data_IF_403214497602
#
_entry.id   IF_403214497602
#
_cell.length_a   1.000
_cell.length_b   1.000
_cell.length_c   1.000
_cell.angle_alpha   90.00
_cell.angle_beta   90.00
_cell.angle_gamma   90.00
#
_symmetry.space_group_name_H-M   'P 1'
#
loop_
_entity.id
_entity.type
_entity.pdbx_description
1 polymer ?
#
# COMPACT_ATOMS: atom_id res chain seq x y z
N UNK A 1 23.46 -59.13 17.85
CA UNK A 1 23.11 -58.69 16.84
C UNK A 1 21.61 -57.47 17.24
N UNK A 2 22.13 -55.78 17.58
CA UNK A 2 21.02 -54.71 17.60
C UNK A 2 21.41 -53.86 16.65
N UNK A 3 20.54 -54.00 15.84
CA UNK A 3 20.34 -52.50 14.47
C UNK A 3 19.17 -51.48 15.53
N UNK A 4 20.03 -50.65 15.68
CA UNK A 4 19.48 -48.98 16.30
C UNK A 4 19.28 -48.67 14.56
N UNK A 5 18.18 -48.69 15.07
CA UNK A 5 17.37 -47.50 13.53
C UNK A 5 17.37 -46.01 14.12
N UNK A 6 18.08 -45.27 13.78
CA UNK A 6 18.26 -43.81 13.96
C UNK A 6 16.75 -43.29 12.94
N UNK A 7 15.75 -42.83 13.50
CA UNK A 7 15.03 -41.87 12.54
C UNK A 7 15.62 -40.60 12.72
N UNK A 8 15.86 -40.31 11.50
CA UNK A 8 16.37 -38.61 11.70
C UNK A 8 14.90 -37.63 11.07
N UNK A 9 14.06 -37.21 12.21
CA UNK A 9 13.37 -36.36 11.79
C UNK A 9 13.97 -35.10 11.59
N UNK A 10 14.03 -35.03 10.52
CA UNK A 10 13.89 -33.90 9.37
C UNK A 10 12.25 -33.29 10.03
N UNK A 11 12.74 -31.83 10.65
CA UNK A 11 11.90 -30.78 10.88
C UNK A 11 12.01 -29.60 9.90
N UNK A 12 11.00 -30.27 8.84
CA UNK A 12 10.77 -28.58 7.85
C UNK A 12 10.05 -27.98 9.00
N UNK A 13 10.82 -26.73 9.60
CA UNK A 13 10.28 -25.43 10.34
C UNK A 13 10.22 -24.86 8.36
N UNK A 14 9.33 -24.80 7.78
CA UNK A 14 8.54 -24.06 6.93
C UNK A 14 7.16 -23.73 7.35
N UNK A 15 6.98 -22.70 7.44
CA UNK A 15 5.29 -22.12 7.34
C UNK A 15 5.99 -21.44 8.86
N UNK A 16 6.28 -20.20 8.83
CA UNK A 16 5.73 -19.06 9.08
C UNK A 16 6.12 -17.50 8.30
N UNK A 17 5.34 -17.14 7.29
CA UNK A 17 4.62 -15.94 6.34
C UNK A 17 3.98 -15.80 6.80
N UNK A 18 3.97 -15.24 8.27
CA UNK A 18 2.93 -14.01 9.04
C UNK A 18 3.96 -12.73 8.46
N UNK A 19 3.73 -12.09 7.50
CA UNK A 19 4.71 -10.80 6.77
C UNK A 19 5.17 -10.19 8.53
N UNK A 20 6.35 -9.69 8.02
CA UNK A 20 7.34 -8.95 8.83
C UNK A 20 6.81 -7.71 9.24
N UNK A 21 5.69 -7.16 8.47
CA UNK A 21 5.26 -5.47 9.23
C UNK A 21 4.99 -5.47 10.02
N UNK A 22 5.65 -4.32 10.30
CA UNK A 22 5.72 -4.14 11.77
C UNK A 22 4.22 -2.73 11.72
N UNK A 23 3.78 -3.00 13.12
CA UNK A 23 2.82 -2.13 13.32
C UNK A 23 2.68 -1.15 14.84
N UNK A 24 3.01 0.02 14.81
CA UNK A 24 3.70 1.03 15.76
C UNK A 24 2.55 0.64 16.64
N UNK A 25 2.79 0.91 17.60
CA UNK A 25 1.96 0.75 19.30
C UNK A 25 0.74 1.66 19.24
N UNK A 26 1.33 2.85 18.50
CA UNK A 26 -0.41 4.24 18.54
C UNK A 26 -1.28 3.58 17.63
N UNK A 27 -0.79 2.66 16.43
CA UNK A 27 -2.37 2.14 16.04
C UNK A 27 -3.15 1.05 17.37
N UNK A 28 -4.54 1.54 17.39
CA UNK A 28 -5.32 0.80 18.60
C UNK A 28 -5.58 -0.49 18.03
N UNK A 29 -5.17 -1.06 19.27
CA UNK A 29 -4.99 -2.67 19.40
C UNK A 29 -6.43 -3.42 18.55
N UNK A 30 -7.83 -3.58 18.58
CA UNK A 30 -8.22 -3.64 17.97
C UNK A 30 -8.21 -3.39 15.92
N UNK A 31 -7.62 -2.00 15.82
CA UNK A 31 -7.61 -2.58 14.16
C UNK A 31 -6.07 -2.59 13.74
N UNK A 32 -5.17 -3.37 14.88
CA UNK A 32 -4.17 -3.85 14.50
C UNK A 32 -4.49 -5.80 14.51
N UNK A 33 -5.23 -5.91 15.60
CA UNK A 33 -6.16 -6.97 15.60
C UNK A 33 -6.76 -7.65 14.00
N UNK A 34 -7.22 -6.91 13.47
CA UNK A 34 -7.49 -6.56 12.00
C UNK A 34 -6.84 -6.88 11.08
N UNK A 35 -6.03 -6.08 11.15
CA UNK A 35 -4.63 -6.26 10.19
C UNK A 35 -3.82 -7.31 10.38
N UNK A 36 -3.85 -8.08 11.44
CA UNK A 36 -2.92 -9.29 11.44
C UNK A 36 -3.72 -10.52 11.04
N UNK A 37 -5.48 -10.15 11.33
CA UNK A 37 -6.44 -10.92 10.52
C UNK A 37 -6.37 -10.94 9.21
N UNK A 38 -6.32 -9.63 8.89
CA UNK A 38 -6.44 -9.39 6.66
C UNK A 38 -5.36 -10.53 6.54
N UNK A 39 -3.79 -9.94 7.05
CA UNK A 39 -2.80 -10.37 6.71
C UNK A 39 -2.63 -12.26 6.58
N UNK A 40 -3.37 -12.73 7.79
CA UNK A 40 -3.39 -13.93 7.80
C UNK A 40 -4.74 -14.87 6.67
N UNK A 41 -5.58 -13.91 6.62
CA UNK A 41 -6.44 -14.21 5.25
C UNK A 41 -5.96 -14.25 3.99
N UNK A 42 -4.74 -13.01 3.72
CA UNK A 42 -3.80 -13.63 2.31
C UNK A 42 -3.17 -14.99 2.52
N UNK A 43 -2.82 -15.33 3.51
CA UNK A 43 -1.68 -16.10 3.70
C UNK A 43 -2.51 -17.63 3.86
N UNK A 44 -3.87 -17.60 4.11
CA UNK A 44 -4.65 -18.45 3.42
C UNK A 44 -5.73 -18.44 2.47
N UNK A 45 -5.78 -17.80 1.49
CA UNK A 45 -6.08 -17.36 0.57
C UNK A 45 -5.56 -18.69 -0.95
N UNK A 46 -6.16 -19.57 -1.52
CA UNK A 46 -5.72 -20.52 -2.33
C UNK A 46 -6.28 -19.83 -3.70
N UNK A 47 -5.20 -18.85 -4.08
CA UNK A 47 -5.34 -18.36 -5.44
C UNK A 47 -5.20 -19.28 -6.51
N UNK A 48 -6.05 -19.26 -7.96
CA UNK A 48 -6.47 -19.61 -8.64
C UNK A 48 -4.76 -19.65 -9.91
N UNK A 49 -4.33 -18.75 -9.81
CA UNK A 49 -3.30 -18.72 -11.22
C UNK A 49 -3.35 -18.73 -12.40
N UNK A 50 -4.71 -18.31 -12.57
CA UNK A 50 -5.34 -18.00 -14.15
C UNK A 50 -5.61 -16.54 -13.93
N UNK A 51 -4.39 -15.42 -13.52
CA UNK A 51 -3.95 -14.24 -13.66
C UNK A 51 -3.83 -14.04 -14.88
N UNK A 52 -3.93 -12.83 -16.03
CA UNK A 52 -3.98 -12.42 -17.26
C UNK A 52 -2.08 -12.16 -17.40
N UNK A 53 -1.58 -12.18 -18.66
CA UNK A 53 -0.34 -12.08 -18.94
C UNK A 53 -0.08 -10.67 -18.65
N UNK A 54 -0.87 -9.38 -19.18
CA UNK A 54 -0.75 -8.49 -18.84
C UNK A 54 -0.99 -8.00 -17.16
N UNK A 55 -2.34 -8.53 -16.84
CA UNK A 55 -2.10 -8.30 -15.19
C UNK A 55 -0.66 -8.73 -14.82
N UNK A 56 -0.10 -9.60 -14.96
CA UNK A 56 0.95 -10.40 -14.60
C UNK A 56 1.92 -9.22 -14.72
N UNK A 57 1.99 -8.80 -15.82
CA UNK A 57 3.60 -7.88 -16.11
C UNK A 57 3.08 -6.50 -15.40
N UNK A 58 1.46 -6.23 -15.51
CA UNK A 58 1.43 -4.77 -14.57
C UNK A 58 2.25 -4.86 -13.21
N UNK A 59 1.97 -5.71 -12.38
CA UNK A 59 2.42 -6.09 -10.84
C UNK A 59 3.53 -6.85 -11.06
N UNK A 60 4.23 -7.17 -12.22
CA UNK A 60 5.66 -7.30 -12.08
C UNK A 60 5.74 -8.84 -11.56
N UNK A 61 5.04 -9.69 -11.85
CA UNK A 61 4.99 -11.11 -11.57
C UNK A 61 4.75 -11.98 -12.36
N UNK A 62 5.38 -13.61 -12.30
CA UNK A 62 4.90 -14.22 -12.89
C UNK A 62 3.55 -15.63 -12.61
N UNK A 63 3.49 -15.23 -11.64
CA UNK A 63 2.15 -15.64 -11.16
C UNK A 63 1.56 -15.12 -10.11
N UNK A 64 0.07 -15.19 -9.98
CA UNK A 64 -0.06 -14.86 -8.51
C UNK A 64 -0.59 -16.47 -7.53
N UNK A 65 0.44 -16.03 -6.86
CA UNK A 65 0.07 -17.56 -5.57
C UNK A 65 -0.22 -16.72 -4.30
N UNK A 66 -0.23 -17.50 -3.23
CA UNK A 66 -0.53 -16.65 -2.07
C UNK A 66 0.92 -16.53 -1.82
N UNK A 67 2.38 -17.01 -1.83
CA UNK A 67 4.12 -16.70 -1.47
C UNK A 67 4.16 -15.62 -2.54
N UNK A 68 3.65 -15.31 -3.67
CA UNK A 68 4.14 -13.98 -4.78
C UNK A 68 3.05 -12.93 -4.09
N UNK A 69 1.87 -13.26 -3.89
CA UNK A 69 1.29 -11.75 -3.06
C UNK A 69 1.64 -11.41 -1.66
N UNK A 70 1.64 -11.99 -0.57
CA UNK A 70 2.72 -12.09 0.30
C UNK A 70 3.87 -11.44 0.24
N UNK A 71 4.98 -11.76 -0.80
CA UNK A 71 6.31 -11.48 -1.12
C UNK A 71 5.92 -9.81 -1.63
N UNK A 72 5.24 -10.03 -2.61
CA UNK A 72 4.90 -8.66 -3.47
C UNK A 72 4.74 -7.46 -2.11
N UNK A 73 3.56 -7.90 -1.37
CA UNK A 73 3.19 -6.61 -0.13
C UNK A 73 4.49 -6.66 0.70
N UNK A 74 5.10 -7.49 1.05
CA UNK A 74 6.01 -7.05 2.45
C UNK A 74 7.54 -6.63 1.36
N UNK A 75 7.77 -6.94 0.26
CA UNK A 75 8.94 -5.67 -0.16
C UNK A 75 8.70 -4.47 -0.04
N UNK A 76 7.14 -4.13 -0.23
CA UNK A 76 6.81 -2.57 -0.37
C UNK A 76 6.70 -1.84 1.00
N UNK A 77 5.71 -3.04 1.22
CA UNK A 77 5.44 -2.62 3.32
C UNK A 77 6.00 -3.14 4.64
N UNK A 78 6.77 -2.21 5.10
CA UNK A 78 7.40 -2.63 5.89
C UNK A 78 6.89 -2.22 7.78
N UNK A 79 5.65 -1.11 7.38
CA UNK A 79 5.85 -0.17 8.55
C UNK A 79 4.33 0.16 8.52
N UNK A 80 3.53 0.22 9.42
CA UNK A 80 2.09 0.43 10.00
C UNK A 80 1.89 1.50 11.02
N UNK A 81 1.11 2.55 10.53
CA UNK A 81 1.55 3.52 11.52
C UNK A 81 0.19 3.84 12.09
N UNK A 82 -0.17 4.36 12.78
CA UNK A 82 -1.53 5.60 13.07
C UNK A 82 -1.41 6.92 12.10
N UNK A 83 -2.90 7.27 12.00
CA UNK A 83 -3.15 8.56 11.58
C UNK A 83 -2.29 9.54 12.44
N UNK A 84 -2.50 9.70 13.81
CA UNK A 84 -2.85 10.40 14.32
C UNK A 84 -1.01 10.94 14.67
N UNK A 85 -0.27 9.82 13.74
CA UNK A 85 1.63 10.56 13.97
C UNK A 85 1.77 11.71 13.58
N UNK A 86 0.78 12.08 12.47
CA UNK A 86 1.01 13.56 11.74
C UNK A 86 0.15 14.74 11.97
N UNK A 87 -1.05 14.26 12.77
CA UNK A 87 -2.11 15.25 13.13
C UNK A 87 -1.64 16.24 14.67
N UNK A 88 -0.19 15.87 14.85
CA UNK A 88 0.59 16.49 16.17
C UNK A 88 0.68 17.76 15.94
N UNK A 89 0.78 19.08 16.84
CA UNK A 89 1.09 20.61 16.37
C UNK A 89 3.06 20.43 15.67
N UNK A 90 3.39 21.67 15.04
CA UNK A 90 4.28 21.18 14.07
C UNK A 90 5.44 20.75 15.10
N UNK A 91 5.77 20.96 16.55
CA UNK A 91 6.76 21.07 17.05
C UNK A 91 6.87 19.45 17.77
N UNK A 92 6.06 18.88 17.42
CA UNK A 92 5.93 17.54 17.92
C UNK A 92 6.32 16.44 16.54
N UNK A 93 5.90 17.32 15.33
CA UNK A 93 6.10 16.54 14.27
C UNK A 93 8.07 16.51 13.79
N UNK A 94 8.81 17.18 14.49
CA UNK A 94 10.07 17.65 14.53
C UNK A 94 10.61 16.45 16.06
N UNK A 95 9.89 15.94 16.75
CA UNK A 95 9.99 14.56 17.50
C UNK A 95 10.14 13.29 16.78
N UNK A 96 9.23 13.27 15.95
CA UNK A 96 8.57 12.44 15.27
C UNK A 96 9.54 12.28 13.71
N UNK A 97 9.48 12.97 12.74
CA UNK A 97 10.71 13.15 12.05
C UNK A 97 11.48 13.91 12.06
N UNK A 98 12.80 13.29 12.07
CA UNK A 98 14.32 13.82 11.95
C UNK A 98 15.25 13.63 10.49
N UNK A 99 16.10 14.68 10.26
CA UNK A 99 17.30 14.72 9.46
C UNK A 99 18.15 14.16 9.97
N UNK A 100 18.37 13.28 8.53
CA UNK A 100 19.78 12.23 9.29
C UNK A 100 20.78 12.58 8.36
N UNK A 101 20.90 12.97 7.00
CA UNK A 101 21.52 13.15 5.90
C UNK A 101 21.00 14.67 5.35
N UNK A 102 21.93 15.70 5.37
CA UNK A 102 21.84 17.08 4.53
C UNK A 102 22.93 16.66 3.33
N UNK A 103 22.18 18.09 2.03
CA UNK A 103 23.41 17.91 1.26
C UNK A 103 23.28 16.80 0.19
N UNK A 104 22.48 16.05 0.54
CA UNK A 104 22.40 14.53 -0.62
C UNK A 104 22.01 14.75 -1.58
N UNK A 105 22.69 14.39 -2.92
CA UNK A 105 22.22 13.84 -4.17
C UNK A 105 21.55 12.98 -4.21
N UNK A 106 19.92 12.82 -4.44
CA UNK A 106 19.05 11.76 -4.95
C UNK A 106 18.69 12.01 -6.88
N UNK A 107 18.95 10.12 -6.91
CA UNK A 107 18.26 10.14 -8.54
C UNK A 107 17.32 10.70 -9.01
N UNK A 108 17.78 11.09 -9.96
CA UNK A 108 16.51 12.19 -10.90
C UNK A 108 16.26 13.52 -10.20
N UNK A 109 17.16 14.10 -9.47
CA UNK A 109 16.79 15.09 -8.54
C UNK A 109 16.12 16.81 -8.99
N UNK A 110 16.23 16.39 -10.32
CA UNK A 110 15.45 17.28 -10.60
C UNK A 110 14.36 16.84 -11.42
N UNK A 111 14.02 15.55 -11.83
CA UNK A 111 12.60 15.63 -12.34
C UNK A 111 11.62 15.68 -10.67
N UNK A 112 10.73 16.06 -10.87
CA UNK A 112 9.70 16.01 -10.05
C UNK A 112 8.36 14.82 -10.65
N UNK A 113 8.30 14.06 -9.44
CA UNK A 113 6.54 13.38 -9.71
C UNK A 113 5.93 13.99 -10.68
N UNK A 114 4.69 12.96 -11.21
CA UNK A 114 3.81 13.80 -12.25
C UNK A 114 2.70 14.38 -11.19
N UNK A 115 2.22 15.57 -11.45
CA UNK A 115 1.20 16.37 -10.63
C UNK A 115 1.45 17.02 -9.75
N UNK A 116 2.76 16.74 -9.16
CA UNK A 116 3.17 17.52 -7.72
C UNK A 116 3.88 18.85 -8.29
N UNK A 117 4.23 19.12 -9.39
CA UNK A 117 4.81 20.01 -9.99
C UNK A 117 4.25 21.52 -9.42
N UNK A 118 3.47 22.09 -9.19
CA UNK A 118 2.71 23.31 -8.81
C UNK A 118 1.72 23.33 -7.48
N UNK A 119 1.46 22.51 -6.74
CA UNK A 119 0.15 22.67 -5.96
C UNK A 119 0.20 21.96 -4.27
N UNK A 120 0.96 21.57 -3.73
CA UNK A 120 1.20 20.80 -2.89
C UNK A 120 0.66 21.65 -1.47
N UNK A 121 0.84 22.57 -1.55
CA UNK A 121 0.85 23.75 -0.16
C UNK A 121 -0.21 24.58 0.20
N UNK A 122 -0.67 24.97 -1.08
CA UNK A 122 -1.73 26.03 -0.94
C UNK A 122 -3.54 25.62 -0.80
N UNK A 123 -3.71 24.62 -1.17
CA UNK A 123 -5.35 24.09 -0.80
C UNK A 123 -5.64 23.79 -0.04
N UNK A 124 -6.36 24.53 0.75
CA UNK A 124 -6.61 23.91 2.07
C UNK A 124 -7.73 22.30 1.78
N UNK A 125 -6.98 21.68 2.19
CA UNK A 125 -8.02 20.10 2.03
C UNK A 125 -9.25 20.29 2.63
N UNK A 126 -10.16 19.74 1.95
CA UNK A 126 -11.31 19.51 2.88
C UNK A 126 -10.89 18.11 3.41
N UNK A 127 -11.69 18.36 5.03
CA UNK A 127 -10.97 16.80 6.16
C UNK A 127 -11.99 15.83 5.34
N UNK A 128 -10.99 15.07 4.56
CA UNK A 128 -11.60 13.79 4.43
C UNK A 128 -10.92 12.87 5.45
N UNK A 129 -12.10 11.45 5.54
CA UNK A 129 -11.21 10.69 6.80
C UNK A 129 -10.38 9.95 5.66
N UNK A 130 -9.38 9.93 6.30
CA UNK A 130 -7.44 9.06 5.77
C UNK A 130 -8.30 7.35 5.86
N UNK A 131 -8.38 6.74 4.75
CA UNK A 131 -8.76 5.57 4.78
C UNK A 131 -7.17 4.63 4.77
N UNK A 132 -6.56 4.87 3.68
CA UNK A 132 -4.77 4.90 4.32
C UNK A 132 -3.77 5.76 3.33
N UNK A 133 -2.55 6.15 3.22
CA UNK A 133 -1.69 6.45 3.02
C UNK A 133 -0.48 5.86 2.97
N UNK A 134 0.54 5.98 1.37
CA UNK A 134 1.83 5.58 1.69
C UNK A 134 2.67 6.94 2.51
N UNK A 135 2.76 7.21 3.51
CA UNK A 135 3.46 8.38 3.81
C UNK A 135 5.01 8.21 3.63
N UNK A 136 5.64 7.07 3.14
CA UNK A 136 6.54 6.86 2.73
C UNK A 136 7.65 7.61 1.75
N UNK A 137 6.58 7.36 1.07
CA UNK A 137 7.51 8.06 -0.05
C UNK A 137 6.70 9.35 -0.14
N UNK A 138 5.76 10.03 0.53
CA UNK A 138 5.55 11.56 0.69
C UNK A 138 7.13 11.78 1.54
N UNK A 139 7.17 11.29 2.93
CA UNK A 139 9.05 11.49 3.22
C UNK A 139 9.58 11.76 2.42
N UNK A 140 10.08 10.55 1.54
CA UNK A 140 10.82 10.59 0.41
C UNK A 140 10.81 11.93 -0.26
N UNK A 141 9.81 12.00 -1.35
CA UNK A 141 9.61 13.29 -2.19
C UNK A 141 10.05 14.46 -1.67
N UNK A 142 9.82 14.69 -0.32
CA UNK A 142 10.33 15.98 0.54
C UNK A 142 11.36 16.08 1.15
N UNK A 143 12.10 14.90 1.00
CA UNK A 143 13.38 14.41 1.38
C UNK A 143 14.21 15.07 0.01
N UNK A 144 13.84 14.48 -1.43
CA UNK A 144 14.29 14.81 -2.32
C UNK A 144 14.72 16.24 -2.29
N UNK A 145 13.54 16.82 -2.37
CA UNK A 145 13.04 18.78 -2.69
C UNK A 145 14.21 18.91 -2.22
N UNK A 146 14.60 19.02 -0.77
CA UNK A 146 15.28 19.25 0.47
C UNK A 146 16.37 18.72 0.62
N UNK A 147 16.96 18.20 -0.07
CA UNK A 147 18.40 17.18 0.01
C UNK A 147 18.60 16.57 0.99
N UNK A 148 17.76 15.97 2.15
CA UNK A 148 18.00 15.71 3.20
C UNK A 148 17.15 14.57 3.58
N UNK A 149 18.08 13.22 4.02
CA UNK A 149 17.54 12.23 4.22
C UNK A 149 16.45 12.26 5.28
N UNK A 150 15.25 11.67 5.13
CA UNK A 150 14.74 11.56 6.77
C UNK A 150 14.80 10.59 7.71
N UNK A 151 14.67 10.41 8.86
CA UNK A 151 13.98 9.11 9.28
C UNK A 151 12.96 9.29 10.50
N UNK A 152 11.98 8.44 10.09
CA UNK A 152 10.78 8.26 11.19
C UNK A 152 10.98 7.21 12.39
N UNK A 153 10.66 8.23 13.45
CA UNK A 153 10.41 7.35 14.80
C UNK A 153 9.34 6.19 14.73
N UNK A 154 9.25 4.97 14.67
CA UNK A 154 8.10 4.23 15.02
C UNK A 154 8.19 3.59 16.80
N UNK A 155 7.16 3.90 17.49
CA UNK A 155 6.98 3.55 18.29
C UNK A 155 6.23 2.11 18.58
N UNK A 156 6.93 1.58 19.57
CA UNK A 156 7.22 -0.29 19.93
C UNK A 156 6.15 -0.62 21.68
N UNK A 157 5.90 0.86 21.95
CA UNK A 157 5.16 0.53 23.26
C UNK A 157 6.23 1.05 24.78
N UNK A 158 6.09 1.31 25.93
CA UNK A 158 6.33 2.03 26.61
C UNK A 158 8.08 1.34 26.73
N UNK A 159 8.02 -0.12 27.27
CA UNK A 159 9.28 -0.59 27.56
C UNK A 159 10.39 -1.03 26.17
N UNK A 160 9.65 -1.37 25.13
CA UNK A 160 10.43 -1.72 23.80
C UNK A 160 11.13 -0.35 23.23
N UNK A 161 12.42 -0.58 23.13
CA UNK A 161 13.02 0.38 21.86
C UNK A 161 12.72 0.98 20.65
N UNK A 162 11.72 2.23 20.28
CA UNK A 162 11.69 2.93 19.34
C UNK A 162 12.21 1.77 17.94
N UNK A 163 11.76 1.82 16.74
CA UNK A 163 13.07 1.99 15.47
C UNK A 163 13.02 3.17 14.68
N UNK A 164 13.53 3.36 14.53
CA UNK A 164 14.13 4.52 13.31
C UNK A 164 14.23 4.30 12.42
N UNK A 165 13.13 4.34 11.26
CA UNK A 165 13.08 3.93 9.58
C UNK A 165 13.49 4.86 8.97
N UNK A 166 14.93 5.34 8.26
CA UNK A 166 15.29 6.02 7.42
C UNK A 166 15.02 6.01 5.93
N UNK A 167 14.51 6.76 5.29
CA UNK A 167 13.73 6.80 4.14
C UNK A 167 15.11 7.67 3.55
N UNK A 168 15.51 6.18 2.65
CA UNK A 168 16.25 6.44 1.52
C UNK A 168 15.75 6.09 0.11
N UNK A 169 14.56 5.62 -0.05
CA UNK A 169 13.88 5.07 -0.93
C UNK A 169 12.62 5.00 -0.42
N UNK A 170 11.04 5.50 -1.36
CA UNK A 170 9.89 5.22 -1.00
C UNK A 170 9.46 3.60 -0.67
N UNK A 171 10.37 2.47 -0.57
CA UNK A 171 10.24 1.18 -0.29
C UNK A 171 11.14 0.95 1.08
N UNK A 172 10.97 2.28 2.04
CA UNK A 172 11.32 1.95 3.19
C UNK A 172 9.16 1.60 4.04
N UNK A 173 8.42 1.61 3.02
CA UNK A 173 7.37 0.72 3.00
C UNK A 173 6.23 1.52 4.40
N UNK A 174 6.02 2.84 4.95
CA UNK A 174 5.59 3.67 5.88
C UNK A 174 4.13 3.39 5.28
N UNK A 175 2.88 2.91 5.70
CA UNK A 175 1.80 3.22 5.95
C UNK A 175 1.41 3.71 6.76
N UNK A 176 0.73 4.99 6.56
CA UNK A 176 -0.34 5.19 7.59
C UNK A 176 -1.61 4.63 7.54
N UNK A 177 -2.38 4.46 9.07
CA UNK A 177 -3.82 3.89 8.68
C UNK A 177 -5.06 4.73 9.30
N UNK A 178 -5.82 5.03 8.68
CA UNK A 178 -6.91 6.25 9.36
C UNK A 178 -8.13 5.18 9.67
N UNK A 179 -8.70 5.74 10.24
CA UNK A 179 -10.09 4.86 10.70
C UNK A 179 -11.42 4.90 9.47
N UNK A 180 -10.85 5.38 8.23
CA UNK A 180 -11.95 4.95 7.12
C UNK A 180 -11.71 3.84 6.45
N UNK A 181 -10.87 2.81 6.93
CA UNK A 181 -10.17 1.75 5.96
C UNK A 181 -11.48 0.72 7.04
N UNK A 182 -11.54 1.00 8.20
CA UNK A 182 -12.43 0.25 9.16
C UNK A 182 -14.39 0.85 9.54
N UNK A 183 -14.16 1.95 8.38
CA UNK A 183 -15.94 1.98 8.49
C UNK A 183 -16.71 0.94 7.50
N UNK A 184 -18.05 0.66 8.85
CA UNK A 184 -18.96 0.04 8.38
C UNK A 184 -19.54 0.67 7.05
N UNK A 185 -19.50 1.53 6.61
CA UNK A 185 -20.27 2.16 5.37
C UNK A 185 -19.38 1.54 4.09
N UNK A 186 -18.01 1.55 4.19
CA UNK A 186 -17.31 1.02 2.85
C UNK A 186 -16.89 -0.64 2.82
N UNK A 187 -17.27 -1.11 3.89
CA UNK A 187 -16.98 -2.51 3.63
C UNK A 187 -18.21 -3.29 2.94
N UNK A 188 -18.00 -4.33 2.57
CA UNK A 188 -18.61 -5.50 1.67
C UNK A 188 -19.46 -5.83 2.63
N UNK A 189 -19.14 -6.38 3.83
CA UNK A 189 -20.24 -7.21 5.27
C UNK A 189 -20.56 -5.98 5.69
N UNK A 190 -21.45 -5.54 6.42
CA UNK A 190 -21.92 -4.25 7.13
C UNK A 190 -22.23 -4.81 8.47
N UNK A 191 -22.54 -5.98 8.40
CA UNK A 191 -22.55 -6.81 10.17
C UNK A 191 -21.51 -7.46 10.86
N UNK A 192 -20.56 -8.14 9.90
CA UNK A 192 -19.56 -8.52 10.27
C UNK A 192 -18.23 -8.37 10.06
N UNK A 193 -17.86 -7.34 10.94
CA UNK A 193 -16.34 -6.60 10.65
C UNK A 193 -15.22 -7.69 9.80
N UNK A 194 -15.06 -8.84 10.37
CA UNK A 194 -14.29 -9.90 10.50
C UNK A 194 -14.49 -11.02 9.31
N UNK A 195 -15.42 -10.73 8.41
CA UNK A 195 -15.72 -11.03 7.18
C UNK A 195 -14.64 -11.42 5.67
N UNK A 196 -13.88 -12.70 5.62
CA UNK A 196 -13.49 -12.24 4.49
C UNK A 196 -13.52 -11.61 3.57
N UNK A 197 -14.70 -10.96 3.35
CA UNK A 197 -14.84 -9.82 2.24
C UNK A 197 -14.68 -8.71 2.51
N UNK A 198 -14.54 -8.58 4.02
CA UNK A 198 -13.84 -6.93 4.07
C UNK A 198 -12.43 -7.01 4.32
N UNK A 199 -11.86 -8.33 4.37
CA UNK A 199 -10.16 -8.83 4.75
C UNK A 199 -9.84 -8.48 3.33
N UNK A 200 -10.65 -8.70 2.43
CA UNK A 200 -9.94 -8.82 1.33
C UNK A 200 -10.28 -7.23 0.25
N UNK A 201 -10.94 -6.62 0.58
CA UNK A 201 -11.67 -5.04 0.26
C UNK A 201 -10.07 -4.29 1.32
N UNK A 202 -9.90 -4.33 2.23
CA UNK A 202 -8.51 -4.00 2.88
C UNK A 202 -7.24 -3.83 2.42
N UNK A 203 -7.35 -5.60 1.77
CA UNK A 203 -6.20 -5.83 1.48
C UNK A 203 -6.04 -5.10 -0.19
N UNK A 204 -6.67 -5.03 -0.63
CA UNK A 204 -6.94 -4.50 -2.24
C UNK A 204 -6.42 -2.83 -1.96
N UNK A 205 -7.04 -2.39 -0.65
CA UNK A 205 -6.31 -0.87 -0.60
C UNK A 205 -5.13 -1.24 0.43
N UNK A 206 -4.46 -1.94 0.96
CA UNK A 206 -3.13 -2.20 0.82
C UNK A 206 -2.44 -2.71 -0.19
N UNK A 207 -2.78 -2.95 -1.30
CA UNK A 207 -1.47 -3.76 -2.56
C UNK A 207 -1.85 -2.18 -3.20
N UNK A 208 -2.70 -1.45 -3.22
CA UNK A 208 -3.03 -0.11 -3.78
C UNK A 208 -1.61 0.94 -3.45
N UNK A 209 -1.63 1.00 -1.95
CA UNK A 209 -0.60 1.77 -0.85
C UNK A 209 0.51 1.05 -1.34
N UNK A 210 0.78 0.18 -1.33
CA UNK A 210 2.20 -0.71 -1.40
C UNK A 210 2.76 -0.06 -3.07
N UNK A 211 1.95 -0.08 -3.63
CA UNK A 211 2.29 0.57 -5.33
C UNK A 211 2.81 1.89 -5.06
N UNK A 212 2.33 2.60 -4.19
CA UNK A 212 2.93 4.10 -3.77
C UNK A 212 4.91 3.67 -3.59
N UNK A 213 4.91 2.72 -3.17
CA UNK A 213 6.49 2.66 -2.83
C UNK A 213 7.28 2.33 -3.80
N UNK A 214 6.61 2.33 -5.16
CA UNK A 214 7.72 2.08 -6.23
C UNK A 214 7.67 3.12 -7.19
N UNK A 215 8.50 2.87 -8.57
CA UNK A 215 8.48 4.24 -9.13
C UNK A 215 10.09 5.26 -9.11
N UNK A 216 10.34 5.71 -10.33
CA UNK A 216 11.46 6.76 -10.06
C UNK A 216 11.06 7.95 -11.15
N UNK A 217 11.86 8.69 -11.06
CA UNK A 217 11.77 10.23 -12.19
C UNK A 217 10.24 11.05 -11.93
N UNK A 218 9.51 10.91 -12.84
CA UNK A 218 8.37 11.06 -13.20
C UNK A 218 6.91 10.02 -12.35
N UNK A 219 7.68 8.83 -12.18
CA UNK A 219 6.62 8.01 -11.94
C UNK A 219 6.67 8.08 -10.24
N UNK A 220 8.03 8.48 -9.58
CA UNK A 220 8.13 8.59 -8.31
C UNK A 220 6.89 8.59 -7.34
N UNK A 221 6.57 7.15 -6.44
CA UNK A 221 5.72 7.44 -6.05
C UNK A 221 4.58 6.96 -6.47
N UNK A 222 4.23 6.79 -7.38
CA UNK A 222 2.96 6.70 -8.44
C UNK A 222 1.78 7.64 -7.87
N UNK A 223 2.47 9.00 -8.14
CA UNK A 223 1.28 9.94 -7.54
C UNK A 223 -0.24 10.58 -8.23
N UNK A 224 -1.25 10.38 -7.96
CA UNK A 224 -2.19 10.25 -8.37
C UNK A 224 -2.36 11.76 -9.04
N UNK A 225 -3.37 11.72 -10.10
CA UNK A 225 -3.32 12.95 -10.65
C UNK A 225 -4.94 13.24 -10.84
N UNK A 226 -5.31 15.14 -11.01
CA UNK A 226 -6.57 15.51 -10.70
C UNK A 226 -7.00 14.65 -11.96
N UNK A 227 -8.46 14.15 -11.50
CA UNK A 227 -9.71 13.50 -12.15
C UNK A 227 -10.08 14.48 -13.29
N UNK A 228 -10.20 13.74 -14.67
CA UNK A 228 -10.76 15.14 -15.70
C UNK A 228 -12.43 15.10 -15.48
N UNK A 229 -12.22 16.20 -16.77
CA UNK A 229 -13.63 17.04 -16.59
C UNK A 229 -14.79 15.83 -17.12
N UNK A 230 -15.25 15.50 -16.45
CA UNK A 230 -17.07 14.82 -16.65
C UNK A 230 -16.83 13.06 -15.94
N UNK A 231 -15.59 13.30 -14.70
CA UNK A 231 -15.73 11.92 -14.37
C UNK A 231 -16.31 12.22 -12.98
N UNK A 232 -16.88 11.32 -12.43
CA UNK A 232 -17.40 11.76 -10.92
C UNK A 232 -16.67 12.53 -9.55
N UNK A 233 -15.45 11.96 -10.09
CA UNK A 233 -14.42 12.83 -8.88
C UNK A 233 -14.07 13.96 -9.31
N UNK A 234 -14.22 14.67 -11.11
CA UNK A 234 -13.76 15.95 -11.62
C UNK A 234 -12.83 16.78 -10.56
N UNK A 235 -11.97 17.45 -10.96
CA UNK A 235 -10.70 17.79 -9.96
C UNK A 235 -10.15 17.23 -8.99
N UNK A 236 -10.40 16.33 -8.02
CA UNK A 236 -10.23 15.77 -6.99
C UNK A 236 -8.66 14.82 -7.41
N UNK A 237 -7.47 14.46 -6.66
CA UNK A 237 -6.00 13.77 -6.96
C UNK A 237 -6.51 12.72 -6.14
N UNK A 238 -7.55 12.34 -6.94
CA UNK A 238 -8.17 10.54 -6.97
C UNK A 238 -8.06 10.03 -8.15
N UNK A 239 -6.94 9.57 -9.56
CA UNK A 239 -7.13 9.11 -10.14
C UNK A 239 -5.50 9.00 -10.83
N UNK A 240 -5.18 7.54 -11.58
CA UNK A 240 -4.18 7.54 -12.76
C UNK A 240 -4.41 7.46 -13.95
N UNK A 241 -2.99 8.51 -13.79
CA UNK A 241 -2.70 8.85 -15.31
C UNK A 241 -1.59 7.96 -15.93
N UNK A 242 -1.57 6.74 -15.87
CA UNK A 242 -0.96 5.21 -16.30
C UNK A 242 -1.74 4.39 -15.81
N UNK A 243 -1.34 3.59 -16.53
CA UNK A 243 -2.03 2.53 -17.08
C UNK A 243 -1.48 1.11 -15.92
N UNK A 244 -0.25 1.65 -14.99
CA UNK A 244 -0.29 0.54 -14.42
C UNK A 244 0.15 1.05 -12.87
N UNK A 245 -1.19 2.15 -12.37
CA UNK A 245 -1.04 3.18 -10.93
C UNK A 245 -1.66 1.91 -10.29
N UNK A 246 -1.58 2.80 -8.63
CA UNK A 246 -2.24 2.24 -7.68
C UNK A 246 -3.60 1.31 -7.99
N UNK A 247 -4.18 1.88 -8.42
CA UNK A 247 -5.62 1.74 -8.57
C UNK A 247 -5.69 0.60 -9.24
N UNK A 248 -4.71 0.12 -10.65
CA UNK A 248 -4.90 -1.02 -11.46
C UNK A 248 -4.28 -1.86 -10.14
N UNK A 249 -2.89 -1.51 -9.96
CA UNK A 249 -2.72 -2.88 -8.73
C UNK A 249 -3.59 -3.09 -8.16
N UNK A 250 -4.13 -2.54 -7.17
CA UNK A 250 -5.28 -2.90 -5.94
C UNK A 250 -6.48 -3.86 -6.65
N UNK A 251 -6.71 -2.91 -8.04
CA UNK A 251 -7.74 -3.79 -8.61
C UNK A 251 -7.60 -4.87 -9.04
N UNK A 252 -6.51 -5.41 -9.76
CA UNK A 252 -6.07 -6.93 -9.74
C UNK A 252 -5.97 -7.83 -9.09
N UNK A 253 -5.07 -7.37 -7.43
CA UNK A 253 -4.99 -8.26 -6.45
C UNK A 253 -6.69 -8.40 -5.77
N UNK A 254 -7.58 -7.52 -6.00
CA UNK A 254 -8.82 -7.47 -5.50
C UNK A 254 -9.49 -9.09 -5.95
N UNK A 255 -9.46 -8.46 -7.38
CA UNK A 255 -10.04 -9.47 -8.49
C UNK A 255 -9.30 -11.48 -8.31
N UNK A 256 -8.12 -11.14 -8.17
CA UNK A 256 -7.54 -12.32 -7.64
C UNK A 256 -7.74 -13.15 -6.13
N UNK A 257 -7.99 -12.12 -4.96
CA UNK A 257 -8.79 -12.97 -4.30
C UNK A 257 -9.92 -12.83 -3.86
N UNK A 258 -10.40 -11.96 -4.55
CA UNK A 258 -12.24 -12.12 -5.43
C UNK A 258 -12.41 -13.75 -5.56
N UNK A 259 -11.98 -14.28 -6.57
CA UNK A 259 -12.07 -15.56 -7.03
C UNK A 259 -11.33 -16.50 -5.97
N UNK A 260 -10.48 -16.62 -5.15
CA UNK A 260 -10.03 -16.90 -4.06
C UNK A 260 -10.85 -16.90 -3.11
N UNK A 261 -11.94 -16.34 -2.92
CA UNK A 261 -12.86 -16.39 -1.65
C UNK A 261 -13.61 -17.35 -1.98
N UNK A 262 -13.97 -17.98 -3.00
CA UNK A 262 -14.77 -19.28 -3.42
C UNK A 262 -16.60 -19.27 -2.51
N UNK A 263 -16.78 -20.33 -1.71
CA UNK A 263 -17.97 -20.16 -0.79
C UNK A 263 -17.83 -19.28 0.48
N UNK A 264 -16.77 -18.80 0.56
CA UNK A 264 -16.60 -18.19 1.82
C UNK A 264 -17.26 -16.77 1.85
N UNK A 265 -17.02 -16.13 0.71
CA UNK A 265 -18.07 -14.89 0.47
C UNK A 265 -19.26 -14.98 -0.20
N UNK A 266 -20.19 -14.56 0.40
CA UNK A 266 -22.13 -14.32 0.06
C UNK A 266 -21.62 -13.71 -1.82
N UNK A 267 -23.02 -13.66 -2.31
CA UNK A 267 -22.94 -12.86 -3.59
C UNK A 267 -22.52 -11.51 -3.36
N UNK A 268 -23.55 -11.46 -2.39
CA UNK A 268 -23.54 -10.07 -2.16
C UNK A 268 -22.34 -9.32 -1.87
N UNK A 269 -21.18 -9.98 -1.26
CA UNK A 269 -20.40 -9.81 -0.98
C UNK A 269 -19.44 -9.68 -2.03
N UNK A 270 -19.44 -10.76 -2.81
CA UNK A 270 -18.23 -10.59 -4.06
C UNK A 270 -19.24 -9.60 -5.18
N UNK A 271 -20.45 -9.14 -5.27
CA UNK A 271 -21.01 -8.21 -5.90
C UNK A 271 -20.49 -6.87 -5.48
N UNK A 272 -20.42 -6.26 -4.03
CA UNK A 272 -19.67 -5.34 -3.75
C UNK A 272 -18.09 -5.37 -4.02
N UNK A 273 -17.43 -6.31 -3.80
CA UNK A 273 -16.27 -6.44 -4.11
C UNK A 273 -15.89 -5.98 -5.79
N UNK A 274 -16.99 -6.36 -6.75
CA UNK A 274 -16.77 -6.29 -8.15
C UNK A 274 -16.74 -4.89 -8.47
N UNK A 275 -17.85 -4.35 -7.34
CA UNK A 275 -18.11 -2.59 -7.58
C UNK A 275 -16.83 -1.93 -7.01
N UNK A 276 -16.17 -2.27 -6.29
CA UNK A 276 -14.76 -1.79 -5.51
C UNK A 276 -13.97 -1.68 -6.76
N UNK A 277 -13.57 -3.17 -7.71
CA UNK A 277 -12.83 -3.56 -8.41
C UNK A 277 -13.02 -1.94 -9.84
N UNK A 278 -14.73 -2.05 -10.06
CA UNK A 278 -14.61 -1.46 -11.01
C UNK A 278 -14.67 -0.07 -10.70
N UNK A 279 -14.80 0.67 -9.41
CA UNK A 279 -14.50 2.03 -9.40
C UNK A 279 -12.87 2.09 -9.68
N UNK A 280 -11.74 1.41 -8.74
CA UNK A 280 -10.59 1.54 -9.17
C UNK A 280 -10.65 1.69 -10.68
N UNK A 281 -10.69 0.86 -11.39
CA UNK A 281 -10.49 0.73 -12.98
C UNK A 281 -11.34 2.36 -13.60
N UNK A 282 -12.57 2.68 -12.91
CA UNK A 282 -12.93 4.17 -13.36
C UNK A 282 -11.96 4.82 -13.39
N UNK A 283 -11.08 5.09 -11.87
CA UNK A 283 -10.31 6.06 -11.55
C UNK A 283 -8.93 5.95 -12.66
N UNK A 284 -8.45 4.92 -13.35
CA UNK A 284 -7.52 4.72 -14.58
C UNK A 284 -7.97 5.21 -15.67
N UNK A 285 -7.34 6.67 -16.18
CA UNK A 285 -7.36 7.58 -16.85
C UNK A 285 -6.66 7.18 -18.19
N UNK A 286 -7.43 7.20 -18.96
CA UNK A 286 -7.07 6.15 -20.52
C UNK A 286 -6.40 7.11 -21.81
N UNK A 287 -6.56 8.79 -21.44
CA UNK A 287 -6.75 9.52 -22.03
C UNK A 287 -6.80 10.69 -20.98
N UNK A 288 -5.37 11.59 -20.77
CA UNK A 288 -5.07 12.76 -19.73
C UNK A 288 -5.51 13.78 -20.18
N UNK A 289 -5.74 15.24 -19.34
CA UNK A 289 -6.28 16.45 -19.15
C UNK A 289 -5.84 16.78 -20.92
N UNK A 290 -4.70 16.92 -21.30
CA UNK A 290 -3.58 17.12 -22.70
C UNK A 290 -3.99 16.24 -23.78
N UNK A 291 -5.19 15.35 -23.85
CA UNK A 291 -5.69 14.26 -25.12
C UNK A 291 -4.52 13.28 -25.04
N UNK A 292 -3.47 13.08 -24.20
CA UNK A 292 -2.30 12.20 -24.17
C UNK A 292 -2.61 10.53 -23.91
N UNK A 293 -2.40 9.77 -24.45
CA UNK A 293 -2.82 8.46 -24.16
C UNK A 293 -2.16 8.02 -23.31
N UNK A 294 -2.83 7.30 -21.94
CA UNK A 294 -1.80 7.02 -20.60
C UNK A 294 -1.02 5.22 -21.34
N UNK A 295 0.19 5.35 -21.02
CA UNK A 295 1.45 4.55 -20.88
C UNK A 295 1.50 3.53 -19.45
N UNK A 296 2.09 2.63 -19.47
CA UNK A 296 2.98 2.16 -18.51
C UNK A 296 4.19 2.81 -17.95
N UNK A 297 3.81 3.48 -16.50
CA UNK A 297 5.23 4.02 -15.80
C UNK A 297 5.99 2.77 -15.77
N UNK A 298 7.31 3.74 -15.56
CA UNK A 298 8.67 2.64 -14.69
C UNK A 298 8.11 2.40 -13.18
N UNK A 299 8.03 1.00 -13.02
CA UNK A 299 7.83 0.69 -11.39
C UNK A 299 9.06 0.40 -10.74
N UNK A 300 10.29 0.41 -11.32
CA UNK A 300 11.41 0.17 -10.54
C UNK A 300 11.63 1.21 -9.72
N UNK A 301 12.17 0.66 -8.54
CA UNK A 301 11.72 1.86 -7.21
C UNK A 301 12.96 2.52 -7.12
N UNK A 302 12.97 4.00 -6.60
CA UNK A 302 14.30 4.92 -6.84
C UNK A 302 14.87 4.59 -5.52
N UNK A 303 16.29 4.43 -5.19
CA UNK A 303 16.74 4.36 -3.61
C UNK A 303 18.09 5.33 -3.94
N UNK A 304 18.42 6.06 -2.84
CA UNK A 304 19.85 6.66 -2.43
C UNK A 304 20.77 5.27 -2.73
#
# INVERSE_FOLDING_TARGET
MKKIILASLLATSALTHASDIIVSKGVKSNLRDLIEKDLNVLDNLKFKGDTSAEDLKIIGLRKVDTNSATGWLSERVNYVIEENAFTLPKLLIKKVISVERSGVTFPNQDVLPYGLANNMINEEEEKGITVMSNIGAGIYMGGKQQKQVYSLKISRGLLKKSIKAVVESPRVGIIQIGEGLFMPQVNPNKTNKEAVANSIYRLGVFFHEARHSDGNGVSLGFTHSKCPAGHNLEGAYACDENLNGPYTVGAIFTAEMLKACGDQCSEQEKSALMAEILDSYSRVVKINSKGVPSTHWDATPESL
#
